data_IF_069815843653
#
_entry.id   IF_069815843653
#
_cell.length_a   1.000
_cell.length_b   1.000
_cell.length_c   1.000
_cell.angle_alpha   90.00
_cell.angle_beta   90.00
_cell.angle_gamma   90.00
#
_symmetry.space_group_name_H-M   'P 1'
#
loop_
_entity.id
_entity.type
_entity.pdbx_description
1 polymer ?
#
# COMPACT_ATOMS: atom_id res chain seq x y z
N UNK A 1 -34.28 -2.97 11.25
CA UNK A 1 -33.01 -1.68 10.76
C UNK A 1 -32.05 -2.30 10.92
N UNK A 2 -31.38 -2.93 10.01
CA UNK A 2 -29.93 -3.34 10.64
C UNK A 2 -28.63 -2.55 10.87
N UNK A 3 -28.57 -2.83 12.35
CA UNK A 3 -27.51 -2.04 12.30
C UNK A 3 -26.12 -2.96 12.12
N UNK A 4 -25.13 -2.73 11.23
CA UNK A 4 -24.31 -3.00 11.23
C UNK A 4 -23.31 -3.79 11.74
N UNK A 5 -23.25 -4.87 12.56
CA UNK A 5 -22.05 -5.56 13.50
C UNK A 5 -20.74 -4.37 13.10
N UNK A 6 -20.16 -3.84 13.65
CA UNK A 6 -18.79 -3.54 14.41
C UNK A 6 -18.17 -4.69 14.22
N UNK A 7 -17.58 -5.56 13.33
CA UNK A 7 -16.06 -6.08 13.81
C UNK A 7 -14.77 -5.10 13.90
N UNK A 8 -15.25 -5.35 15.08
CA UNK A 8 -13.41 -4.54 15.70
C UNK A 8 -12.43 -5.39 15.30
N UNK A 9 -11.96 -4.87 14.03
CA UNK A 9 -10.71 -4.71 13.56
C UNK A 9 -9.89 -4.13 14.60
N UNK A 10 -9.07 -4.90 15.33
CA UNK A 10 -7.80 -4.70 16.21
C UNK A 10 -7.08 -3.67 15.01
N UNK A 11 -7.31 -2.46 15.28
CA UNK A 11 -5.97 -1.84 14.23
C UNK A 11 -4.87 -2.07 14.99
N UNK A 12 -3.36 -2.69 14.61
CA UNK A 12 -2.30 -3.21 14.79
C UNK A 12 -2.12 -1.72 15.72
N UNK A 13 -1.31 -1.96 16.82
CA UNK A 13 -0.42 -1.46 17.64
C UNK A 13 0.69 -0.53 17.25
N UNK A 14 0.86 0.35 16.60
CA UNK A 14 1.72 1.16 16.09
C UNK A 14 3.13 1.22 17.12
N UNK A 15 4.58 0.79 16.26
CA UNK A 15 5.48 1.82 16.98
C UNK A 15 5.65 3.07 16.75
N UNK A 16 6.52 3.97 17.62
CA UNK A 16 6.86 5.71 17.31
C UNK A 16 7.58 6.22 16.69
N UNK A 17 8.75 5.05 15.97
CA UNK A 17 9.94 5.49 15.08
C UNK A 17 10.10 4.86 13.52
N UNK A 18 9.92 5.91 12.47
CA UNK A 18 10.34 5.49 11.02
C UNK A 18 11.99 4.95 10.72
N UNK A 19 12.26 3.98 10.53
CA UNK A 19 13.49 3.34 10.16
C UNK A 19 13.76 4.43 8.40
N UNK A 20 14.38 4.94 8.28
CA UNK A 20 14.28 5.62 6.91
C UNK A 20 15.05 5.47 6.03
N UNK A 21 14.84 4.74 4.60
CA UNK A 21 15.41 5.13 3.46
C UNK A 21 14.58 5.61 2.12
N UNK A 22 14.96 6.18 1.89
CA UNK A 22 13.86 7.23 1.02
C UNK A 22 14.74 6.64 -0.36
N UNK A 23 13.67 6.17 -1.42
CA UNK A 23 13.47 6.11 -2.54
C UNK A 23 13.31 7.30 -3.23
N UNK A 24 13.94 7.98 -4.35
CA UNK A 24 13.20 9.18 -5.31
C UNK A 24 12.73 8.03 -6.60
N UNK A 25 11.52 7.92 -7.12
CA UNK A 25 10.78 7.43 -8.24
C UNK A 25 11.77 8.27 -8.94
N UNK A 26 12.25 7.86 -9.99
CA UNK A 26 12.68 8.95 -11.58
C UNK A 26 11.53 9.32 -11.94
N UNK A 27 11.47 11.08 -12.30
CA UNK A 27 10.54 11.26 -12.39
C UNK A 27 9.58 11.91 -12.15
N UNK A 28 9.25 11.61 -10.86
CA UNK A 28 8.01 12.23 -10.07
C UNK A 28 8.78 12.87 -8.92
N UNK A 29 7.69 14.12 -8.22
CA UNK A 29 7.97 15.08 -7.50
C UNK A 29 7.32 14.45 -5.72
N UNK A 30 7.58 13.55 -6.11
CA UNK A 30 7.13 12.14 -4.88
C UNK A 30 8.26 11.58 -4.01
N UNK A 31 8.83 11.22 -2.87
CA UNK A 31 9.27 10.83 -1.93
C UNK A 31 8.48 9.52 -1.69
N UNK A 32 9.06 8.62 -1.78
CA UNK A 32 8.60 7.38 -0.94
C UNK A 32 9.72 6.74 -0.46
N UNK A 33 8.94 6.03 1.40
CA UNK A 33 10.13 5.04 1.73
C UNK A 33 10.09 3.57 0.91
N UNK A 34 9.05 3.41 0.27
CA UNK A 34 9.03 2.26 -0.98
C UNK A 34 10.53 1.87 -1.32
N UNK A 35 11.07 1.17 -1.36
CA UNK A 35 12.18 0.18 -1.66
C UNK A 35 11.86 -0.76 -3.17
N UNK A 36 12.29 -0.15 -4.17
CA UNK A 36 12.23 -1.01 -5.68
C UNK A 36 13.22 -2.20 -5.06
N UNK A 37 12.49 -3.33 -5.21
CA UNK A 37 13.08 -4.60 -4.91
C UNK A 37 13.06 -5.59 -5.96
N UNK A 38 13.84 -6.49 -6.67
CA UNK A 38 13.72 -6.99 -7.47
C UNK A 38 13.00 -8.03 -7.25
N UNK A 39 12.11 -8.82 -8.42
CA UNK A 39 10.76 -9.16 -9.02
C UNK A 39 10.89 -10.70 -7.85
N UNK A 40 12.37 -11.25 -7.73
CA UNK A 40 12.91 -12.61 -6.60
C UNK A 40 12.33 -12.20 -5.43
N UNK A 41 13.00 -10.86 -5.14
CA UNK A 41 12.54 -10.93 -3.34
C UNK A 41 11.19 -10.60 -3.01
N UNK A 42 10.64 -9.39 -4.01
CA UNK A 42 9.52 -9.44 -4.01
C UNK A 42 7.92 -10.51 -3.57
N UNK A 43 8.71 -11.60 -4.25
CA UNK A 43 7.67 -12.59 -4.59
C UNK A 43 8.48 -13.89 -3.38
N UNK A 44 9.59 -13.98 -2.68
CA UNK A 44 10.08 -14.36 -1.43
C UNK A 44 9.53 -13.90 -0.14
N UNK A 45 9.41 -12.42 -0.51
CA UNK A 45 8.21 -11.42 0.70
C UNK A 45 7.02 -11.89 0.48
N UNK A 46 6.23 -12.16 -0.72
CA UNK A 46 4.94 -12.35 -0.51
C UNK A 46 4.58 -14.04 -0.32
N UNK A 47 5.82 -14.75 -0.25
CA UNK A 47 5.72 -15.93 0.53
C UNK A 47 5.19 -16.14 1.96
N UNK A 48 6.38 -15.15 2.56
CA UNK A 48 6.90 -14.81 4.15
C UNK A 48 5.06 -14.02 4.69
N UNK A 49 4.94 -13.00 4.24
CA UNK A 49 4.25 -12.02 4.63
C UNK A 49 2.39 -12.30 3.92
N UNK A 50 2.23 -12.89 3.08
CA UNK A 50 1.11 -13.20 1.84
C UNK A 50 0.90 -12.30 1.04
N UNK A 51 0.96 -11.00 1.67
CA UNK A 51 0.88 -9.35 0.83
C UNK A 51 1.80 -8.76 1.14
N UNK A 52 2.46 -8.33 -0.23
CA UNK A 52 3.57 -7.53 -0.18
C UNK A 52 3.36 -5.87 -1.24
N UNK A 53 3.59 -4.61 -1.07
CA UNK A 53 3.48 -3.52 -2.01
C UNK A 53 4.70 -4.17 -2.73
N UNK A 54 5.00 -3.69 -4.13
CA UNK A 54 5.85 -4.14 -4.85
C UNK A 54 6.31 -2.94 -5.81
N UNK A 55 5.46 -2.25 -6.38
CA UNK A 55 5.76 -0.89 -7.18
C UNK A 55 4.72 -0.02 -6.44
N UNK A 56 5.14 1.38 -6.31
CA UNK A 56 4.51 2.23 -5.60
C UNK A 56 5.26 3.19 -6.39
N UNK A 57 4.43 3.91 -6.98
CA UNK A 57 4.65 5.80 -8.18
C UNK A 57 3.62 6.70 -8.41
N UNK A 58 3.91 7.84 -8.51
CA UNK A 58 2.34 9.02 -8.66
C UNK A 58 3.21 10.28 -9.12
N UNK A 59 1.83 10.12 -9.96
CA UNK A 59 2.15 10.80 -11.29
C UNK A 59 0.96 11.96 -11.41
N UNK A 60 1.02 13.03 -11.04
CA UNK A 60 0.17 14.29 -11.79
C UNK A 60 -0.92 14.44 -10.58
N UNK A 61 -1.00 13.70 -9.10
CA UNK A 61 -1.85 13.75 -8.32
C UNK A 61 -2.60 12.15 -8.34
N UNK A 62 -2.00 11.09 -9.14
CA UNK A 62 -2.45 10.23 -9.06
C UNK A 62 -1.28 8.49 -8.94
N UNK A 63 -1.68 8.28 -7.41
CA UNK A 63 -1.05 7.39 -7.24
C UNK A 63 -1.66 5.87 -7.34
N UNK A 64 -0.31 4.95 -8.23
CA UNK A 64 -0.77 3.71 -8.72
C UNK A 64 0.28 2.60 -7.98
N UNK A 65 -0.21 1.78 -7.40
CA UNK A 65 1.11 0.75 -7.37
C UNK A 65 0.45 -0.79 -7.48
N UNK A 66 1.55 -1.67 -7.58
CA UNK A 66 1.61 -2.98 -8.12
C UNK A 66 1.50 -3.45 -6.29
N UNK A 67 0.81 -4.82 -6.23
CA UNK A 67 0.73 -5.27 -5.17
C UNK A 67 0.95 -6.79 -5.12
N UNK A 68 1.61 -7.85 -4.23
CA UNK A 68 1.61 -9.10 -4.64
C UNK A 68 0.90 -9.48 -3.70
N UNK A 69 0.27 -10.71 -3.60
CA UNK A 69 -0.39 -11.62 -2.82
C UNK A 69 -0.21 -12.99 -3.60
N UNK A 70 -0.19 -14.09 -2.52
CA UNK A 70 -0.24 -15.43 -2.03
C UNK A 70 -1.25 -15.88 -2.60
N UNK A 71 -1.49 -16.32 -3.23
CA UNK A 71 -2.70 -17.38 -4.15
C UNK A 71 -2.61 -18.61 -3.41
N UNK A 72 -3.61 -18.36 -2.41
CA UNK A 72 -4.40 -19.37 -1.54
C UNK A 72 -6.18 -19.61 -1.92
N UNK A 73 -6.59 -19.14 -2.18
CA UNK A 73 -8.15 -19.16 -3.01
C UNK A 73 -8.63 -18.38 -3.95
N UNK A 74 -9.47 -18.77 -4.74
CA UNK A 74 -10.17 -18.29 -5.60
C UNK A 74 -10.40 -16.68 -5.20
N UNK A 75 -11.12 -16.79 -4.46
CA UNK A 75 -11.68 -15.66 -3.52
C UNK A 75 -10.70 -14.70 -3.05
N UNK A 76 -10.43 -13.54 -3.27
CA UNK A 76 -9.37 -12.42 -3.06
C UNK A 76 -9.64 -11.18 -2.17
N UNK A 77 -9.88 -10.70 -1.69
CA UNK A 77 -9.99 -9.18 -1.36
C UNK A 77 -8.51 -8.48 -0.64
N UNK A 78 -8.42 -7.74 -1.89
CA UNK A 78 -7.00 -6.58 -1.49
C UNK A 78 -7.58 -5.10 -1.26
N UNK A 79 -7.35 -4.90 -0.62
CA UNK A 79 -7.71 -3.56 0.40
C UNK A 79 -6.69 -2.12 0.65
N UNK A 80 -6.32 -1.46 0.03
CA UNK A 80 -5.57 -0.48 0.43
C UNK A 80 -6.32 0.61 1.17
N UNK A 81 -6.01 0.57 2.41
CA UNK A 81 -6.07 2.14 3.17
C UNK A 81 -5.01 2.59 3.13
N UNK A 82 -5.14 4.16 3.32
CA UNK A 82 -5.05 5.24 3.51
C UNK A 82 -5.39 6.70 4.00
N UNK A 83 -4.46 7.16 4.26
CA UNK A 83 -4.61 8.43 5.78
C UNK A 83 -3.75 9.76 5.06
N UNK A 84 -4.55 10.71 5.12
CA UNK A 84 -3.95 11.92 4.54
C UNK A 84 -3.73 13.03 6.30
N UNK A 85 -4.31 12.81 7.45
CA UNK A 85 -4.42 12.99 8.46
C UNK A 85 -4.19 12.36 9.98
N UNK A 86 -2.48 11.83 9.44
CA UNK A 86 -1.91 10.75 10.42
C UNK A 86 -3.37 10.09 10.97
N UNK A 87 -3.96 9.24 10.39
CA UNK A 87 -4.66 8.24 11.18
C UNK A 87 -5.84 8.94 11.66
N UNK A 88 -6.25 10.08 11.61
CA UNK A 88 -7.09 10.74 12.41
C UNK A 88 -8.77 10.89 11.67
N UNK A 89 -8.22 9.90 10.15
CA UNK A 89 -9.50 9.73 9.50
C UNK A 89 -8.47 8.89 8.34
N UNK A 90 -9.37 7.97 7.27
CA UNK A 90 -9.01 6.70 6.89
C UNK A 90 -9.17 6.46 5.19
N UNK A 91 -9.93 6.38 4.57
CA UNK A 91 -10.33 5.99 3.19
C UNK A 91 -9.13 4.89 2.75
N UNK A 92 -10.75 4.09 2.17
CA UNK A 92 -10.21 2.39 1.59
C UNK A 92 -10.43 2.34 0.25
N UNK A 93 -9.72 1.77 -0.75
CA UNK A 93 -9.60 1.06 -2.01
C UNK A 93 -9.51 -0.06 -2.10
N UNK A 94 -10.60 -0.88 -3.10
CA UNK A 94 -10.12 -2.01 -3.82
C UNK A 94 -9.37 -1.85 -4.79
N UNK A 95 -7.95 -2.95 -4.80
CA UNK A 95 -7.52 -3.42 -5.61
C UNK A 95 -7.88 -4.19 -6.60
N UNK A 96 -8.02 -4.22 -7.87
CA UNK A 96 -8.06 -4.42 -9.12
C UNK A 96 -7.15 -6.08 -9.17
N UNK A 97 -7.45 -7.26 -9.53
CA UNK A 97 -6.47 -8.75 -9.98
C UNK A 97 -5.79 -7.95 -10.96
N UNK A 98 -4.47 -8.24 -11.22
CA UNK A 98 -3.99 -7.91 -12.76
C UNK A 98 -3.60 -8.84 -13.52
N UNK A 99 -2.55 -9.51 -13.38
CA UNK A 99 -2.02 -10.72 -13.59
C UNK A 99 -1.38 -11.82 -13.09
N UNK A 100 -1.29 -13.66 -13.36
CA UNK A 100 -0.37 -13.94 -12.45
C UNK A 100 0.96 -13.55 -12.84
N UNK A 101 1.67 -14.11 -11.12
CA UNK A 101 2.99 -13.23 -11.76
C UNK A 101 3.78 -15.07 -11.48
N UNK A 102 3.16 -16.07 -10.49
CA UNK A 102 3.63 -17.23 -10.51
C UNK A 102 2.27 -18.17 -10.00
N UNK A 103 2.44 -19.64 -10.02
CA UNK A 103 1.92 -20.76 -9.81
C UNK A 103 0.98 -19.95 -8.34
N UNK A 104 1.97 -19.30 -7.14
CA UNK A 104 1.68 -18.99 -6.20
C UNK A 104 1.10 -17.94 -5.51
N UNK A 105 1.01 -17.40 -6.91
CA UNK A 105 1.44 -15.61 -6.48
C UNK A 105 0.76 -14.77 -7.77
N UNK A 106 -0.38 -13.63 -7.66
CA UNK A 106 -1.29 -12.93 -7.75
C UNK A 106 -1.02 -11.27 -7.65
N UNK A 107 -0.89 -10.70 -9.02
CA UNK A 107 -0.46 -9.25 -8.58
C UNK A 107 -2.02 -8.63 -8.78
N UNK A 108 -2.48 -7.66 -7.96
CA UNK A 108 -3.28 -6.48 -8.21
C UNK A 108 -2.65 -5.22 -8.18
N UNK A 109 -3.31 -4.52 -8.79
CA UNK A 109 -2.97 -2.93 -9.46
C UNK A 109 -3.94 -2.02 -8.67
N UNK A 110 -4.07 -1.02 -8.29
CA UNK A 110 -4.26 -0.33 -7.78
C UNK A 110 -4.20 1.55 -7.89
N UNK A 111 -5.12 2.20 -8.37
CA UNK A 111 -4.88 3.91 -8.78
C UNK A 111 -6.06 4.53 -7.23
N UNK A 112 -5.18 5.62 -6.96
CA UNK A 112 -5.33 6.42 -6.13
C UNK A 112 -5.41 7.44 -6.84
N UNK A 113 -6.52 8.74 -6.55
CA UNK A 113 -6.21 10.34 -6.72
C UNK A 113 -5.95 10.82 -5.43
N UNK A 114 -5.16 11.09 -5.25
CA UNK A 114 -5.02 12.26 -3.65
C UNK A 114 -4.93 13.36 -3.94
N UNK A 115 -5.35 14.26 -3.23
CA UNK A 115 -5.50 15.81 -3.42
C UNK A 115 -3.71 16.20 -3.24
N UNK A 116 -2.71 16.49 -4.33
CA UNK A 116 -1.83 16.90 -4.08
C UNK A 116 -1.24 17.99 -3.19
N UNK A 117 -2.11 19.22 -3.06
CA UNK A 117 -2.43 20.78 -3.07
C UNK A 117 -1.99 21.28 -1.37
N UNK A 118 -2.17 20.58 -0.82
CA UNK A 118 -2.61 20.06 0.84
C UNK A 118 -1.98 19.40 1.90
N UNK A 119 -1.37 18.28 1.30
CA UNK A 119 -1.10 17.18 2.30
C UNK A 119 0.44 17.16 2.80
N UNK A 120 0.81 17.57 3.41
CA UNK A 120 2.07 17.25 4.18
C UNK A 120 3.11 16.08 4.29
N UNK A 121 1.66 15.13 3.67
CA UNK A 121 2.20 13.37 3.35
C UNK A 121 1.17 12.53 3.23
N UNK A 122 1.14 11.24 2.20
CA UNK A 122 0.20 10.59 2.41
C UNK A 122 0.65 8.70 3.41
N UNK A 123 -0.06 8.47 4.29
CA UNK A 123 0.40 7.12 5.05
C UNK A 123 -0.74 6.14 4.28
N UNK A 124 -0.31 4.96 4.03
CA UNK A 124 -0.93 3.74 3.50
C UNK A 124 -0.10 2.44 3.77
N UNK A 125 -1.59 1.52 4.03
CA UNK A 125 -1.22 0.11 4.38
C UNK A 125 -2.41 -0.86 3.78
N UNK A 126 -1.71 -2.09 3.48
CA UNK A 126 -2.34 -3.00 2.27
C UNK A 126 -3.29 -4.05 3.49
N UNK A 127 -4.19 -4.66 3.38
CA UNK A 127 -5.10 -5.84 3.51
C UNK A 127 -5.44 -6.49 2.57
N UNK A 128 -4.75 -7.69 2.67
CA UNK A 128 -5.36 -8.93 2.01
C UNK A 128 -6.49 -10.13 3.08
N UNK A 129 -7.28 -10.06 2.16
CA UNK A 129 -8.36 -11.22 2.72
C UNK A 129 -9.05 -12.13 2.14
N UNK A 130 -8.64 -13.32 2.64
CA UNK A 130 -8.88 -14.68 1.87
C UNK A 130 -9.09 -15.93 2.79
N UNK A 131 -10.32 -16.57 2.11
CA UNK A 131 -10.32 -17.58 3.27
C UNK A 131 -10.89 -17.27 5.42
N UNK A 132 -11.65 -16.54 5.06
CA UNK A 132 -11.70 -15.92 6.12
C UNK A 132 -10.30 -15.45 7.28
N UNK A 133 -9.11 -15.47 6.42
CA UNK A 133 -8.09 -14.66 6.94
C UNK A 133 -7.38 -13.82 6.80
N UNK A 134 -7.05 -12.73 7.41
CA UNK A 134 -6.55 -11.25 6.76
C UNK A 134 -5.22 -10.95 7.53
N UNK A 135 -4.58 -10.90 6.35
CA UNK A 135 -3.04 -10.23 6.13
C UNK A 135 -2.94 -9.37 5.74
N UNK A 136 -1.96 -8.07 6.87
CA UNK A 136 -1.41 -6.84 6.47
C UNK A 136 -0.07 -6.80 6.08
N UNK A 137 0.19 -5.81 5.19
CA UNK A 137 1.19 -4.94 4.80
C UNK A 137 1.32 -3.70 5.06
N UNK A 138 1.89 -3.68 6.28
CA UNK A 138 1.93 -2.30 6.85
C UNK A 138 3.64 -1.68 6.79
N UNK A 139 4.49 -2.00 6.17
CA UNK A 139 6.24 -2.31 5.89
C UNK A 139 6.79 -2.03 6.93
N UNK A 140 6.26 -3.56 8.01
CA UNK A 140 7.06 -3.50 9.20
C UNK A 140 7.60 -2.78 10.25
N UNK A 141 5.75 -2.25 10.42
CA UNK A 141 5.27 -0.58 11.40
C UNK A 141 5.37 0.48 11.06
N UNK A 142 6.58 0.42 10.04
CA UNK A 142 7.30 2.19 9.68
C UNK A 142 5.71 2.39 8.42
N UNK A 143 4.88 1.69 7.81
CA UNK A 143 4.03 2.31 6.69
C UNK A 143 4.83 3.15 5.36
N UNK A 144 3.65 3.01 4.27
CA UNK A 144 4.17 3.64 3.44
C UNK A 144 4.05 5.31 3.48
N UNK A 145 4.90 5.84 3.83
CA UNK A 145 4.54 7.17 3.67
C UNK A 145 5.05 7.74 1.82
N UNK A 146 4.07 8.62 1.66
CA UNK A 146 4.63 9.44 0.56
C UNK A 146 4.59 10.94 0.59
N UNK A 147 5.47 11.47 0.62
CA UNK A 147 5.67 13.07 0.61
C UNK A 147 6.04 13.90 -1.02
N UNK A 148 4.95 14.42 -0.67
CA UNK A 148 5.34 15.36 -2.22
C UNK A 148 6.74 16.02 -1.85
N UNK A 149 7.51 16.34 -2.56
CA UNK A 149 8.69 17.13 -2.57
C UNK A 149 8.22 18.30 -3.50
N UNK A 150 7.67 19.71 -3.30
CA UNK A 150 7.85 21.13 -4.15
C UNK A 150 8.94 21.03 -5.03
N UNK A 151 9.99 20.98 -4.84
CA UNK A 151 11.36 21.46 -5.30
C UNK A 151 11.34 21.57 -6.70
N UNK A 152 10.76 20.72 -7.57
CA UNK A 152 10.77 20.25 -8.49
C UNK A 152 9.54 21.30 -9.49
N UNK A 153 9.36 21.90 -8.96
CA UNK A 153 8.01 22.98 -9.85
C UNK A 153 9.35 24.08 -10.24
N UNK A 154 10.45 24.34 -10.10
CA UNK A 154 11.19 25.77 -9.92
C UNK A 154 12.65 24.76 -11.06
N UNK A 155 12.39 25.26 -12.45
CA UNK A 155 13.45 25.02 -13.44
C UNK A 155 13.02 25.26 -15.11
#
# INVERSE_FOLDING_TARGET
AAAAAAASAFLPSFPSTPRTKIAISDGSSIRTTFVDESETESIERTRSINVSVVSLFAIDGLLKGEIYVRNLAYEKKVVIRYTVDGWSTYSEIEAAFSRNVEEDIDAFDFSLTFPIEDVSGCELCVSYSVNDSVFWDNNEDTNYRLEYDENEKKK
#
